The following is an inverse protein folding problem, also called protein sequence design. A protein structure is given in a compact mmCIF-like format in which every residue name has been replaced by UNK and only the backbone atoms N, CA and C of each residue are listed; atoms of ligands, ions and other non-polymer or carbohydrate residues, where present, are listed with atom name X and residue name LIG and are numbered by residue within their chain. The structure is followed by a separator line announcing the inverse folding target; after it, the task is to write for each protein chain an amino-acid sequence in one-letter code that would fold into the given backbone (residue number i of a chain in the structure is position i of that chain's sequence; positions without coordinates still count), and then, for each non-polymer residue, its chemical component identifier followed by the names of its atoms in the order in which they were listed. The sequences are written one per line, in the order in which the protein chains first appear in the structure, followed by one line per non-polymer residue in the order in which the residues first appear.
data_IF_134739254215
#
_entry.id   IF_134739254215
#
_cell.length_a   1.000
_cell.length_b   1.000
_cell.length_c   1.000
_cell.angle_alpha   90.00
_cell.angle_beta   90.00
_cell.angle_gamma   90.00
#
_symmetry.space_group_name_H-M   'P 1'
#
loop_
_entity.id
_entity.type
_entity.pdbx_description
1 polymer ?
#
# COMPACT_ATOMS: atom_id res chain seq x y z
N UNK A 1 -7.07 7.03 7.18
CA UNK A 1 -6.42 5.33 6.43
C UNK A 1 -5.03 6.31 6.33
N UNK A 2 -3.95 5.42 6.59
CA UNK A 2 -2.22 6.13 5.85
C UNK A 2 -2.25 4.73 4.87
N UNK A 3 -1.36 5.46 4.06
CA UNK A 3 -1.12 4.82 2.89
C UNK A 3 0.34 4.91 2.26
N UNK A 4 1.24 3.84 1.90
CA UNK A 4 2.92 3.72 1.36
C UNK A 4 2.58 3.30 -0.20
N UNK A 5 2.42 3.74 -0.52
CA UNK A 5 1.94 2.72 -2.43
C UNK A 5 3.08 2.94 -3.10
N UNK A 6 3.41 1.92 -4.51
CA UNK A 6 3.54 2.09 -5.73
C UNK A 6 2.47 2.48 -6.54
N UNK A 7 2.74 3.68 -7.66
CA UNK A 7 1.88 4.02 -8.78
C UNK A 7 2.80 4.77 -9.64
N UNK A 8 1.40 4.60 -11.00
CA UNK A 8 1.89 5.30 -11.93
C UNK A 8 0.35 5.68 -12.94
N UNK A 9 -0.40 5.86 -11.79
CA UNK A 9 -1.62 7.02 -12.16
C UNK A 9 -1.58 8.18 -12.62
N UNK A 10 -1.28 9.28 -11.92
CA UNK A 10 -0.30 10.32 -13.04
C UNK A 10 0.02 10.32 -14.54
N UNK A 11 0.27 9.03 -14.66
CA UNK A 11 0.98 9.12 -16.28
C UNK A 11 -0.19 7.98 -16.91
N UNK A 12 -0.60 7.12 -16.14
CA UNK A 12 -1.70 6.06 -16.93
C UNK A 12 -2.85 6.10 -16.45
N UNK A 13 -3.57 7.37 -16.19
CA UNK A 13 -4.96 7.65 -15.45
C UNK A 13 -5.57 6.86 -15.69
N UNK A 14 -6.41 5.94 -14.52
CA UNK A 14 -7.31 4.89 -14.79
C UNK A 14 -6.96 3.45 -15.44
N UNK A 15 -5.63 3.67 -16.08
CA UNK A 15 -5.35 1.95 -16.19
C UNK A 15 -3.65 1.98 -16.00
N UNK A 16 -3.39 1.99 -14.70
CA UNK A 16 -2.42 2.41 -14.16
C UNK A 16 -1.78 1.20 -12.89
N UNK A 17 -0.95 0.96 -12.85
CA UNK A 17 -0.28 0.20 -11.62
C UNK A 17 0.02 0.61 -10.64
N UNK A 18 -0.35 -0.32 -9.55
CA UNK A 18 0.05 0.46 -8.45
C UNK A 18 -0.09 -1.35 -7.01
N UNK A 19 0.81 -0.57 -6.23
CA UNK A 19 1.03 -1.71 -4.78
C UNK A 19 1.12 -1.17 -3.96
N UNK A 20 -0.09 -1.32 -2.88
CA UNK A 20 -0.37 -0.84 -1.71
C UNK A 20 0.20 -1.76 -0.43
N UNK A 21 0.43 -0.45 0.24
CA UNK A 21 0.31 -0.75 2.16
C UNK A 21 -0.58 0.08 2.52
N UNK A 22 -1.74 -0.61 3.02
CA UNK A 22 -2.08 0.25 3.85
C UNK A 22 -2.60 0.28 5.43
N UNK A 23 -2.65 0.96 6.31
CA UNK A 23 -3.07 1.02 7.58
C UNK A 23 -4.63 1.43 7.71
N UNK A 24 -5.63 0.30 7.80
CA UNK A 24 -6.50 0.95 8.31
C UNK A 24 -7.06 1.60 9.43
N UNK A 25 -8.12 2.78 9.40
CA UNK A 25 -8.19 3.28 10.58
C UNK A 25 -9.07 2.30 11.61
N UNK A 26 -8.22 2.07 12.71
CA UNK A 26 -10.00 1.61 13.75
C UNK A 26 -10.46 2.00 15.11
N UNK A 27 -11.18 1.51 15.46
CA UNK A 27 -12.00 2.17 16.85
C UNK A 27 -11.01 1.80 18.30
N UNK A 28 -11.08 2.04 19.54
CA UNK A 28 -10.67 2.21 20.88
C UNK A 28 -10.72 0.87 20.78
N UNK A 29 -9.16 -0.06 21.36
CA UNK A 29 -9.51 -1.32 22.05
C UNK A 29 -9.68 -2.72 20.72
N UNK A 30 -9.54 -1.64 19.39
CA UNK A 30 -9.36 -2.50 18.02
C UNK A 30 -7.29 -2.65 17.60
N UNK A 31 -7.29 -3.70 17.26
CA UNK A 31 -6.06 -3.43 16.95
C UNK A 31 -6.04 -2.42 15.43
N UNK A 32 -5.17 -2.64 14.72
CA UNK A 32 -5.17 -1.89 13.78
C UNK A 32 -5.38 -2.90 12.43
N UNK A 33 -5.58 -2.88 11.14
CA UNK A 33 -5.36 -3.97 9.84
C UNK A 33 -4.38 -3.19 9.04
N UNK A 34 -3.47 -4.11 8.42
CA UNK A 34 -2.93 -3.64 7.39
C UNK A 34 -3.66 -4.48 6.06
N UNK A 35 -3.55 -3.49 5.01
CA UNK A 35 -4.19 -4.27 3.96
C UNK A 35 -2.75 -4.05 3.25
N UNK A 36 -2.56 -5.12 2.06
CA UNK A 36 -1.97 -4.65 0.88
C UNK A 36 -2.75 -5.33 -0.37
N UNK A 37 -2.67 -4.82 -1.24
CA UNK A 37 -3.01 -4.80 -2.47
C UNK A 37 -2.45 -4.33 -4.04
N UNK A 38 -2.61 -5.14 -4.94
CA UNK A 38 -1.93 -4.97 -6.29
C UNK A 38 -2.76 -4.87 -7.58
N UNK A 39 -2.73 -3.69 -8.34
CA UNK A 39 -3.79 -3.35 -9.20
C UNK A 39 -2.82 -3.16 -10.53
N UNK A 40 -2.90 -3.70 -11.77
CA UNK A 40 -2.73 -4.04 -12.60
C UNK A 40 -3.60 -3.11 -13.42
N UNK A 41 -2.92 -2.38 -14.81
CA UNK A 41 -3.68 -2.05 -15.77
C UNK A 41 -4.96 -1.24 -15.55
N UNK A 42 -5.55 -0.75 -14.91
CA UNK A 42 -6.31 0.00 -14.11
C UNK A 42 -6.77 -1.47 -13.86
N UNK A 43 -7.08 -2.06 -13.38
CA UNK A 43 -7.53 -3.17 -12.69
C UNK A 43 -8.54 -2.60 -10.97
N UNK A 44 -7.69 -1.64 -10.62
CA UNK A 44 -8.13 -0.52 -9.56
C UNK A 44 -9.45 0.61 -9.86
N UNK A 45 -9.81 0.64 -11.48
CA UNK A 45 -10.57 1.77 -11.42
C UNK A 45 -11.68 0.91 -12.86
N UNK A 46 -12.82 1.66 -12.71
CA UNK A 46 -13.94 1.37 -12.95
C UNK A 46 -14.60 -0.11 -12.45
N UNK A 47 -14.23 -1.22 -13.23
CA UNK A 47 -14.76 -2.18 -12.34
C UNK A 47 -13.38 -3.09 -11.71
N UNK A 48 -13.50 -2.44 -10.12
CA UNK A 48 -12.04 -3.21 -9.29
C UNK A 48 -11.99 -4.37 -8.94
N UNK A 49 -11.08 -4.91 -9.23
CA UNK A 49 -10.50 -6.16 -9.28
C UNK A 49 -9.64 -5.90 -7.84
N UNK A 50 -10.35 -6.16 -6.94
CA UNK A 50 -9.32 -6.12 -5.84
C UNK A 50 -8.46 -7.67 -5.98
N UNK A 51 -7.27 -6.90 -4.83
CA UNK A 51 -6.18 -8.07 -4.59
C UNK A 51 -5.82 -8.28 -3.71
N UNK A 52 -6.78 -7.89 -2.19
CA UNK A 52 -6.41 -7.53 -1.15
C UNK A 52 -5.67 -8.79 -0.26
N UNK A 53 -5.03 -8.44 0.47
CA UNK A 53 -4.72 -9.74 1.35
C UNK A 53 -4.97 -8.71 3.28
N UNK A 54 -5.56 -8.65 3.87
CA UNK A 54 -5.58 -8.04 5.71
C UNK A 54 -4.82 -9.05 6.43
N UNK A 55 -4.16 -8.01 6.75
CA UNK A 55 -3.49 -8.89 8.73
C UNK A 55 -3.44 -7.83 9.86
N UNK A 56 -3.56 -8.69 10.94
CA UNK A 56 -3.40 -7.95 12.22
C UNK A 56 -1.41 -8.34 12.23
N UNK A 57 -1.02 -7.11 12.57
CA UNK A 57 0.23 -7.14 12.67
C UNK A 57 0.54 -7.57 14.60
N UNK A 58 1.49 -7.93 14.94
CA UNK A 58 2.09 -8.95 16.48
C UNK A 58 2.80 -7.56 17.07
N UNK A 59 2.22 -6.56 16.74
CA UNK A 59 2.62 -5.04 17.91
C UNK A 59 1.84 -4.07 17.65
N UNK A 60 1.96 -3.04 18.44
CA UNK A 60 1.16 -2.15 18.09
C UNK A 60 2.07 -0.57 17.11
N UNK A 61 1.62 -0.71 16.19
CA UNK A 61 1.75 0.05 15.28
C UNK A 61 1.73 2.00 15.76
N UNK A 62 1.09 2.01 16.79
CA UNK A 62 1.11 3.69 17.07
C UNK A 62 2.12 3.58 18.25
N UNK A 63 2.67 2.63 18.79
CA UNK A 63 3.73 3.53 19.62
C UNK A 63 5.32 3.43 19.32
N UNK A 64 5.40 2.62 18.23
CA UNK A 64 6.94 3.02 18.14
C UNK A 64 7.63 2.79 16.16
N UNK A 65 8.34 3.29 15.57
CA UNK A 65 8.59 3.21 14.15
C UNK A 65 8.66 1.88 13.97
N UNK A 66 7.58 1.41 12.80
CA UNK A 66 8.41 0.02 12.17
C UNK A 66 8.78 0.12 10.57
N UNK A 67 9.49 -1.26 10.28
CA UNK A 67 9.94 -0.70 8.88
C UNK A 67 9.02 -1.67 7.73
N UNK A 68 8.10 -0.70 7.21
CA UNK A 68 7.48 -1.19 6.11
C UNK A 68 8.03 -1.35 4.74
N UNK A 69 8.25 -2.22 3.90
CA UNK A 69 9.51 -2.47 3.03
C UNK A 69 8.20 -3.33 1.70
N UNK A 70 8.13 -2.33 0.18
CA UNK A 70 7.80 -2.98 -0.94
C UNK A 70 9.09 -3.19 -1.71
N UNK A 71 9.59 -4.84 -1.89
CA UNK A 71 10.36 -5.23 -2.83
C UNK A 71 9.70 -5.42 -4.19
N UNK A 72 9.92 -4.61 -5.07
CA UNK A 72 9.43 -4.67 -6.30
C UNK A 72 10.33 -5.22 -7.28
N UNK A 73 10.34 -6.49 -8.08
CA UNK A 73 11.34 -6.80 -9.23
C UNK A 73 10.65 -7.42 -10.15
N UNK A 74 10.99 -7.27 -11.51
CA UNK A 74 10.19 -8.11 -12.82
C UNK A 74 10.17 -9.70 -12.33
N UNK A 75 9.97 -10.04 -11.39
CA UNK A 75 9.77 -11.53 -10.82
C UNK A 75 9.02 -11.35 -10.16
N UNK A 76 8.56 -10.99 -9.16
CA UNK A 76 8.15 -10.56 -7.72
C UNK A 76 8.06 -9.29 -7.30
N UNK A 77 6.75 -9.59 -6.35
CA UNK A 77 6.50 -8.43 -5.30
C UNK A 77 6.64 -8.81 -3.53
N UNK A 78 7.60 -8.77 -2.39
CA UNK A 78 7.21 -9.03 -1.47
C UNK A 78 7.57 -7.70 -0.61
N UNK A 79 5.95 -8.11 0.59
CA UNK A 79 5.88 -6.77 1.14
C UNK A 79 6.48 -7.45 2.56
N UNK A 80 7.69 -6.70 3.39
CA UNK A 80 8.07 -6.60 4.74
C UNK A 80 7.51 -5.69 5.72
N UNK A 81 7.97 -6.51 6.56
CA UNK A 81 7.02 -5.45 8.52
C UNK A 81 8.13 -5.76 9.04
N UNK A 82 9.13 -5.05 9.41
CA UNK A 82 10.13 -5.36 10.14
C UNK A 82 11.09 -6.53 9.61
N UNK A 83 11.55 -6.16 8.32
CA UNK A 83 12.47 -7.87 7.67
C UNK A 83 11.41 -9.01 7.73
N UNK A 84 10.41 -8.83 7.77
CA UNK A 84 10.22 -9.88 7.73
C UNK A 84 8.63 -9.89 7.11
N UNK A 85 8.68 -11.38 5.80
CA UNK A 85 7.73 -11.00 4.89
C UNK A 85 6.43 -11.29 5.05
N UNK A 86 5.33 -10.21 4.98
CA UNK A 86 3.83 -10.87 4.82
C UNK A 86 3.22 -11.46 4.12
N UNK A 87 3.79 -10.89 2.82
CA UNK A 87 3.09 -11.25 1.42
C UNK A 87 4.34 -11.61 0.31
N UNK A 88 4.25 -12.58 -0.53
CA UNK A 88 4.82 -12.60 -1.69
C UNK A 88 3.66 -12.39 -2.74
N UNK A 89 3.95 -11.96 -3.71
CA UNK A 89 3.28 -11.99 -5.31
C UNK A 89 4.16 -12.15 -6.12
N UNK A 90 4.36 -13.43 -6.88
CA UNK A 90 4.97 -13.95 -7.70
C UNK A 90 4.63 -13.83 -8.84
N UNK A 91 5.26 -13.08 -9.80
CA UNK A 91 4.93 -12.77 -11.57
C UNK A 91 4.86 -13.92 -12.26
N UNK A 92 2.97 -14.20 -12.51
CA UNK A 92 2.46 -15.61 -13.18
C UNK A 92 2.39 -15.10 -14.79
N UNK A 93 2.19 -13.88 -14.90
CA UNK A 93 2.42 -13.54 -16.63
C UNK A 93 2.07 -12.01 -16.43
N UNK A 94 2.40 -11.65 -17.87
CA UNK A 94 2.43 -10.22 -17.30
C UNK A 94 1.02 -9.60 -17.42
N UNK A 95 -0.11 -9.87 -18.01
CA UNK A 95 -1.36 -9.44 -18.03
C UNK A 95 -2.15 -9.41 -15.93
N UNK A 96 -0.81 -10.00 -15.21
CA UNK A 96 -1.52 -10.18 -13.91
C UNK A 96 0.24 -9.63 -13.01
N UNK A 97 0.81 -9.18 -13.01
CA UNK A 97 1.89 -8.41 -12.74
C UNK A 97 2.50 -6.61 -13.67
N UNK A 98 2.19 -5.99 -12.54
CA UNK A 98 3.08 -4.46 -12.71
C UNK A 98 4.73 -4.34 -13.34
N UNK A 99 4.74 -3.96 -14.72
CA UNK A 99 6.20 -4.38 -15.52
C UNK A 99 6.70 -2.79 -15.71
N UNK A 100 5.48 -1.56 -15.57
CA UNK A 100 5.91 -0.60 -16.28
C UNK A 100 5.96 0.57 -14.75
N UNK A 101 7.06 1.31 -14.82
CA UNK A 101 7.69 2.30 -14.32
C UNK A 101 6.41 2.85 -12.89
N UNK A 102 7.14 3.30 -12.16
CA UNK A 102 6.14 3.62 -11.06
C UNK A 102 6.95 4.42 -9.58
N UNK A 103 6.52 5.32 -9.21
CA UNK A 103 6.45 6.78 -8.59
C UNK A 103 6.48 5.99 -6.54
N UNK A 104 6.64 6.59 -5.87
CA UNK A 104 6.73 6.16 -4.50
C UNK A 104 5.81 6.83 -3.80
N UNK A 105 4.59 6.80 -3.36
CA UNK A 105 4.17 7.95 -2.70
C UNK A 105 3.60 7.55 -1.31
N UNK A 106 3.27 8.65 -0.24
CA UNK A 106 2.87 8.60 0.93
C UNK A 106 1.68 9.26 1.31
N UNK A 107 0.68 9.06 1.89
CA UNK A 107 -0.45 9.61 2.31
C UNK A 107 -1.08 9.41 3.80
N UNK A 108 -1.96 10.37 3.87
CA UNK A 108 -3.27 9.98 4.72
C UNK A 108 -4.42 11.12 4.72
N UNK A 109 -5.55 9.91 4.42
CA UNK A 109 -6.74 10.62 3.51
C UNK A 109 -8.07 9.94 4.38
N UNK A 110 -8.97 10.57 4.12
CA UNK A 110 -10.61 10.09 4.63
C UNK A 110 -10.95 8.69 3.62
N UNK A 111 -10.71 7.78 3.99
CA UNK A 111 -11.57 6.33 2.98
C UNK A 111 -12.35 6.02 4.30
N UNK A 112 -13.15 7.03 4.89
CA UNK A 112 -14.65 6.72 5.38
C UNK A 112 -15.70 5.77 4.57
N UNK A 113 -16.01 5.64 3.64
CA UNK A 113 -17.04 4.76 2.52
C UNK A 113 -16.50 3.15 2.64
N UNK A 114 -14.93 3.18 3.50
CA UNK A 114 -14.83 1.51 3.22
C UNK A 114 -13.69 1.16 4.58
N UNK A 115 -12.83 1.85 5.10
CA UNK A 115 -11.48 1.87 5.62
C UNK A 115 -12.05 0.62 6.64
N UNK A 116 -12.65 0.92 7.81
CA UNK A 116 -12.95 0.81 9.43
C UNK A 116 -13.87 -0.20 9.44
N UNK A 117 -14.44 -1.14 9.28
CA UNK A 117 -15.37 -2.50 9.34
C UNK A 117 -16.24 -2.15 8.27
N UNK A 118 -15.64 -2.60 7.05
CA UNK A 118 -16.21 -2.22 5.59
C UNK A 118 -17.17 -0.52 5.72
N UNK A 119 -17.01 0.45 6.15
CA UNK A 119 -17.05 1.62 6.00
C UNK A 119 -18.51 1.86 7.16
N UNK A 120 -18.23 0.85 8.42
CA UNK A 120 -19.64 0.92 9.52
C UNK A 120 -19.07 1.86 10.47
N UNK A 121 -17.68 2.29 10.54
CA UNK A 121 -17.16 3.50 11.56
C UNK A 121 -16.54 4.57 10.21
N UNK A 122 -16.89 5.76 10.72
CA UNK A 122 -16.79 6.59 9.82
C UNK A 122 -15.63 7.86 10.35
N UNK A 123 -14.65 8.64 10.07
CA UNK A 123 -13.88 9.17 10.58
C UNK A 123 -14.51 10.07 11.17
N UNK A 124 -14.01 10.53 12.81
CA UNK A 124 -14.98 11.35 13.65
C UNK A 124 -13.82 12.57 13.80
N UNK A 125 -13.74 13.54 13.04
CA UNK A 125 -13.14 14.81 13.29
C UNK A 125 -13.30 15.50 14.59
N UNK A 126 -13.99 14.89 15.22
CA UNK A 126 -13.55 15.57 17.03
C UNK A 126 -12.02 15.59 17.44
N UNK A 127 -11.83 14.28 16.80
CA UNK A 127 -10.54 13.59 16.85
C UNK A 127 -9.15 13.96 16.14
N UNK A 128 -9.46 15.08 15.46
CA UNK A 128 -8.25 16.06 14.79
C UNK A 128 -7.43 16.43 15.73
N UNK A 129 -6.16 16.24 15.32
CA UNK A 129 -5.78 15.68 13.61
C UNK A 129 -5.07 14.24 13.55
N UNK A 130 -5.57 13.89 12.47
CA UNK A 130 -5.00 12.40 12.24
C UNK A 130 -3.77 12.83 11.98
N UNK A 131 -2.37 12.39 12.88
CA UNK A 131 -1.22 12.17 12.29
C UNK A 131 -0.36 10.77 11.79
N UNK A 132 0.03 10.81 10.93
CA UNK A 132 1.32 9.74 10.15
C UNK A 132 2.72 10.20 10.55
N UNK A 133 3.75 9.67 10.72
CA UNK A 133 4.77 9.71 11.29
C UNK A 133 5.74 9.17 9.98
N UNK A 134 6.21 9.16 9.00
CA UNK A 134 7.64 8.95 8.44
C UNK A 134 8.79 9.48 8.54
N UNK A 135 9.71 8.13 8.79
CA UNK A 135 10.91 8.62 8.72
C UNK A 135 12.20 7.23 7.62
N UNK A 136 13.23 7.84 7.76
CA UNK A 136 14.38 6.45 7.63
C UNK A 136 13.81 5.78 6.37
N UNK A 137 13.78 7.21 5.29
CA UNK A 137 13.57 7.18 4.17
C UNK A 137 15.06 6.04 3.21
N UNK A 138 14.17 4.55 2.60
CA UNK A 138 15.22 3.61 1.74
C UNK A 138 14.24 3.91 0.63
N UNK A 139 14.84 4.20 -0.53
CA UNK A 139 14.58 4.13 -1.77
C UNK A 139 16.17 3.38 -2.60
N UNK A 140 16.15 2.05 -2.97
CA UNK A 140 17.03 1.21 -3.94
C UNK A 140 16.11 0.61 -4.42
N UNK A 141 17.14 0.63 -6.15
CA UNK A 141 16.62 0.31 -6.74
C UNK A 141 16.84 0.81 -7.95
N UNK A 142 16.31 0.51 -9.51
CA UNK A 142 16.54 1.06 -10.78
C UNK A 142 15.78 2.00 -11.02
N UNK A 143 16.29 3.74 -11.44
CA UNK A 143 16.07 4.66 -11.88
C UNK A 143 14.94 3.98 -13.16
N UNK A 144 13.73 4.68 -13.41
CA UNK A 144 13.09 4.54 -15.04
C UNK A 144 13.77 5.62 -16.29
N UNK A 145 14.76 6.39 -15.59
CA UNK A 145 15.60 7.22 -16.23
C UNK A 145 17.30 6.20 -16.67
N UNK A 146 17.60 5.08 -15.80
CA UNK A 146 18.60 4.46 -15.91
C UNK A 146 18.78 3.74 -17.46
N UNK A 147 20.08 4.24 -17.78
CA UNK A 147 20.82 3.52 -18.98
C UNK A 147 20.11 2.01 -18.88
N UNK A 148 19.92 1.50 -19.76
CA UNK A 148 19.53 -0.44 -19.93
C UNK A 148 21.52 -0.41 -20.61
N UNK A 149 21.45 -1.76 -19.25
CA UNK A 149 22.90 -2.16 -18.98
C UNK A 149 23.18 -3.19 -20.18
#
# INVERSE_FOLDING_TARGET
MVGLNLSNDEIHPGFHDEVDMEFLGTTFGKPYTLQTNVYIRGSGHGKIIGREMKFHIWFDPTIDFHHCTILWSPKEIVFLVDDVPIRRYPRKSDATFPLRPMWVNGSIWDASSWATEDGKYKADYRYQPFVAKYTNFKAGGCSAYAQAW
#
